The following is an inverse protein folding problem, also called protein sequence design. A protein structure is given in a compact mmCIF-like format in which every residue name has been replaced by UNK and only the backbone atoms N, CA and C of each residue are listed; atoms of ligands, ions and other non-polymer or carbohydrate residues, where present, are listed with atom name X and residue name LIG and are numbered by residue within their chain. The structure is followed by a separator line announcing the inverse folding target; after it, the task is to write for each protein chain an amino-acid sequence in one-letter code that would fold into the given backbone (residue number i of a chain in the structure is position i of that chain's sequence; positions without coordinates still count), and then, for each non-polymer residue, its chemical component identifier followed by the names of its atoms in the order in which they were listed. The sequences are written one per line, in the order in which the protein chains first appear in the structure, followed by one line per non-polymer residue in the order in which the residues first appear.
data_IF_593739982549
#
_entry.id   IF_593739982549
#
_cell.length_a   1.000
_cell.length_b   1.000
_cell.length_c   1.000
_cell.angle_alpha   90.00
_cell.angle_beta   90.00
_cell.angle_gamma   90.00
#
_symmetry.space_group_name_H-M   'P 1'
#
loop_
_entity.id
_entity.type
_entity.pdbx_description
1 polymer ?
#
# COMPACT_ATOMS: atom_id res chain seq x y z
N UNK A 1 -83.60 -7.77 -15.41
CA UNK A 1 -83.18 -8.09 -13.97
C UNK A 1 -81.83 -8.53 -13.56
N UNK A 2 -81.46 -7.78 -13.13
CA UNK A 2 -79.99 -7.25 -12.56
C UNK A 2 -78.75 -8.46 -12.57
N UNK A 3 -77.87 -8.54 -13.31
CA UNK A 3 -76.42 -9.10 -13.28
C UNK A 3 -75.88 -8.32 -12.16
N UNK A 4 -75.38 -9.14 -11.00
CA UNK A 4 -74.07 -8.69 -10.04
C UNK A 4 -72.90 -9.41 -10.34
N UNK A 5 -72.31 -9.57 -11.08
CA UNK A 5 -71.05 -9.95 -11.40
C UNK A 5 -70.33 -9.07 -10.28
N UNK A 6 -69.66 -9.09 -8.80
CA UNK A 6 -68.59 -8.54 -8.17
C UNK A 6 -67.58 -9.43 -8.02
N UNK A 7 -66.64 -8.81 -9.04
CA UNK A 7 -65.19 -8.81 -9.37
C UNK A 7 -64.62 -9.38 -7.71
N UNK A 8 -64.48 -10.92 -7.50
CA UNK A 8 -63.94 -10.98 -5.92
C UNK A 8 -62.32 -11.07 -6.82
N UNK A 9 -61.67 -9.82 -6.20
CA UNK A 9 -60.53 -9.82 -6.54
C UNK A 9 -59.83 -10.12 -5.19
N UNK A 10 -59.35 -11.52 -5.27
CA UNK A 10 -58.49 -12.28 -4.59
C UNK A 10 -56.95 -11.65 -4.89
N UNK A 11 -56.69 -10.89 -3.59
CA UNK A 11 -55.30 -9.70 -3.73
C UNK A 11 -54.58 -10.72 -3.15
N UNK A 12 -54.19 -12.33 -3.49
CA UNK A 12 -52.95 -12.93 -2.88
C UNK A 12 -51.71 -11.81 -2.66
N UNK A 13 -51.89 -11.70 -1.44
CA UNK A 13 -50.47 -10.78 -1.14
C UNK A 13 -49.70 -11.82 -0.77
N UNK A 14 -48.59 -11.87 -1.64
CA UNK A 14 -47.44 -12.65 -1.77
C UNK A 14 -46.44 -11.71 -0.79
N UNK A 15 -46.59 -12.17 0.35
CA UNK A 15 -45.17 -11.90 1.30
C UNK A 15 -44.17 -12.39 1.20
N UNK A 16 -43.62 -11.82 -0.19
CA UNK A 16 -42.07 -12.28 0.17
C UNK A 16 -41.51 -11.79 1.09
N UNK A 17 -41.26 -12.52 2.31
CA UNK A 17 -40.23 -13.14 3.14
C UNK A 17 -38.74 -12.64 2.67
N UNK A 18 -38.82 -11.36 1.93
CA UNK A 18 -37.12 -10.95 2.18
C UNK A 18 -36.09 -11.26 3.57
N UNK A 19 -36.34 -12.74 3.20
CA UNK A 19 -35.16 -13.17 4.46
C UNK A 19 -33.75 -12.37 3.43
N UNK A 20 -33.50 -11.57 4.31
CA UNK A 20 -32.69 -10.45 4.24
C UNK A 20 -31.42 -11.19 4.65
N UNK A 21 -30.61 -12.05 3.94
CA UNK A 21 -29.29 -12.85 4.89
C UNK A 21 -28.79 -11.02 5.38
N UNK A 22 -29.21 -10.77 6.71
CA UNK A 22 -28.25 -9.90 7.19
C UNK A 22 -26.98 -10.24 7.41
N UNK A 23 -25.88 -10.66 5.98
CA UNK A 23 -24.33 -10.66 6.83
C UNK A 23 -24.15 -9.68 7.76
N UNK A 24 -23.66 -10.78 8.76
CA UNK A 24 -23.55 -10.32 10.36
C UNK A 24 -22.04 -9.89 9.34
N UNK A 25 -21.73 -8.54 9.70
CA UNK A 25 -20.40 -7.18 9.69
C UNK A 25 -19.48 -8.15 10.19
N UNK A 26 -18.58 -8.66 10.20
CA UNK A 26 -17.53 -8.89 10.91
C UNK A 26 -17.38 -7.57 11.96
N UNK A 27 -17.41 -7.57 12.90
CA UNK A 27 -17.57 -6.62 14.32
C UNK A 27 -15.93 -6.52 14.38
N UNK A 28 -16.01 -5.32 13.41
CA UNK A 28 -14.73 -4.33 13.61
C UNK A 28 -14.76 -3.93 15.27
N UNK A 29 -13.79 -4.23 15.96
CA UNK A 29 -14.27 -3.64 17.49
C UNK A 29 -14.53 -1.79 16.54
N UNK A 30 -14.66 -1.27 16.75
CA UNK A 30 -14.98 0.13 16.86
C UNK A 30 -14.50 0.65 17.77
N UNK A 31 -13.22 0.81 16.91
CA UNK A 31 -12.21 1.69 18.21
C UNK A 31 -12.36 3.00 17.62
N UNK A 32 -12.90 3.95 18.99
CA UNK A 32 -13.34 5.35 18.48
C UNK A 32 -11.92 6.16 18.91
N UNK A 33 -11.98 7.31 19.01
CA UNK A 33 -10.90 8.65 18.81
C UNK A 33 -10.35 8.44 19.98
N UNK A 34 -11.09 8.36 20.92
CA UNK A 34 -10.64 8.43 22.37
C UNK A 34 -9.72 7.10 23.00
N UNK A 35 -10.20 5.49 22.26
CA UNK A 35 -9.21 4.74 22.39
C UNK A 35 -8.03 4.86 21.88
N UNK A 36 -7.64 5.56 20.72
CA UNK A 36 -6.54 6.11 20.30
C UNK A 36 -5.68 6.82 20.34
N UNK A 37 -6.58 7.66 21.39
CA UNK A 37 -5.46 8.75 21.98
C UNK A 37 -5.43 7.49 23.35
N UNK A 38 -6.01 6.61 23.85
CA UNK A 38 -5.26 5.85 24.93
C UNK A 38 -3.93 4.92 24.69
N UNK A 39 -4.45 4.36 23.50
CA UNK A 39 -3.52 3.70 23.04
C UNK A 39 -2.37 4.57 22.81
N UNK A 40 -1.86 5.62 21.81
CA UNK A 40 -1.18 6.64 21.82
C UNK A 40 -0.12 6.88 23.27
N UNK A 41 -0.89 7.17 24.16
CA UNK A 41 -0.27 8.01 25.42
C UNK A 41 0.51 6.79 26.25
N UNK A 42 0.14 5.19 25.81
CA UNK A 42 1.35 4.86 26.38
C UNK A 42 2.47 4.20 25.23
N UNK A 43 2.31 4.71 24.29
CA UNK A 43 3.45 4.78 23.39
C UNK A 43 4.87 5.53 23.92
N UNK A 44 5.99 5.43 23.41
CA UNK A 44 7.43 5.92 24.00
C UNK A 44 7.68 7.02 22.61
N UNK A 45 7.40 8.23 23.12
CA UNK A 45 8.00 8.88 22.44
C UNK A 45 8.99 9.39 22.01
N UNK A 46 9.70 8.80 22.56
CA UNK A 46 11.39 8.45 22.14
C UNK A 46 11.90 7.25 21.82
N UNK A 47 11.04 6.47 21.44
CA UNK A 47 11.48 5.67 20.71
C UNK A 47 12.24 5.87 19.59
N UNK A 48 12.28 6.57 18.72
CA UNK A 48 12.83 6.77 17.31
C UNK A 48 13.32 8.07 17.46
N UNK A 49 15.08 7.80 17.18
CA UNK A 49 15.79 8.84 17.09
C UNK A 49 15.36 9.61 15.75
N UNK A 50 14.45 10.68 15.56
CA UNK A 50 14.27 11.04 14.13
C UNK A 50 14.99 11.99 13.70
N UNK A 51 16.14 12.74 14.17
CA UNK A 51 17.30 13.13 13.65
C UNK A 51 17.90 12.09 12.69
N UNK A 52 18.57 10.95 13.47
CA UNK A 52 18.92 10.14 12.19
C UNK A 52 18.26 9.13 11.78
N UNK A 53 17.21 8.87 11.85
CA UNK A 53 16.30 8.20 10.85
C UNK A 53 15.89 9.52 9.97
N UNK A 54 15.17 10.52 9.93
CA UNK A 54 15.39 11.34 8.89
C UNK A 54 16.66 11.56 7.78
N UNK A 55 17.93 11.59 8.16
CA UNK A 55 19.03 11.44 7.42
C UNK A 55 18.95 10.46 6.76
N UNK A 56 18.31 8.96 7.71
CA UNK A 56 19.04 7.88 6.88
C UNK A 56 17.46 7.72 5.91
N UNK A 57 16.54 8.14 5.91
CA UNK A 57 15.43 8.44 5.55
C UNK A 57 16.21 8.89 4.00
N UNK A 58 16.47 10.07 4.01
CA UNK A 58 16.64 10.97 2.77
C UNK A 58 17.71 10.19 1.80
N UNK A 59 18.97 9.53 2.65
CA UNK A 59 19.58 9.55 2.10
C UNK A 59 19.63 7.67 0.97
N UNK A 60 18.21 7.31 1.73
CA UNK A 60 17.74 6.27 0.68
C UNK A 60 16.73 6.92 -0.49
N UNK A 61 15.87 7.95 -0.11
CA UNK A 61 15.11 8.91 -1.07
C UNK A 61 15.89 9.36 -2.25
N UNK A 62 17.13 9.39 -2.23
CA UNK A 62 17.51 10.46 -2.99
C UNK A 62 18.36 9.34 -3.86
N UNK A 63 18.60 8.02 -3.17
CA UNK A 63 19.86 7.31 -3.43
C UNK A 63 19.92 6.74 -5.18
N UNK A 64 18.43 6.69 -5.78
CA UNK A 64 18.63 6.59 -7.27
C UNK A 64 19.34 7.53 -8.19
N UNK A 65 19.30 8.72 -7.56
CA UNK A 65 20.16 10.04 -8.12
C UNK A 65 21.34 10.08 -7.86
N UNK A 66 21.69 9.35 -6.64
CA UNK A 66 23.28 8.78 -6.56
C UNK A 66 24.06 7.72 -7.62
N UNK A 67 22.90 7.14 -7.97
CA UNK A 67 23.20 5.79 -8.75
C UNK A 67 23.88 6.44 -10.37
N UNK A 68 24.42 5.31 -10.60
CA UNK A 68 25.48 5.67 -12.30
C UNK A 68 24.53 4.77 -13.12
N UNK A 69 23.33 3.57 -12.74
CA UNK A 69 22.71 2.58 -13.14
C UNK A 69 21.94 2.16 -12.10
N UNK A 70 20.80 1.20 -12.80
CA UNK A 70 20.15 0.30 -11.71
C UNK A 70 20.54 -0.47 -11.12
N UNK A 71 20.93 -0.50 -9.73
CA UNK A 71 21.65 -1.62 -9.06
C UNK A 71 21.63 -3.00 -9.43
N UNK A 72 19.82 -3.17 -9.57
CA UNK A 72 19.63 -5.07 -10.13
C UNK A 72 20.05 -5.70 -10.54
N UNK A 73 20.57 -6.99 -10.56
CA UNK A 73 21.46 -7.36 -11.31
C UNK A 73 20.11 -7.99 -12.63
N UNK A 74 20.82 -7.95 -14.11
CA UNK A 74 19.77 -8.18 -15.32
C UNK A 74 18.83 -9.40 -14.78
N UNK A 75 19.42 -10.28 -13.85
CA UNK A 75 18.52 -11.76 -13.71
C UNK A 75 17.38 -11.02 -12.69
N UNK A 76 17.92 -10.83 -11.90
CA UNK A 76 16.93 -10.38 -11.41
C UNK A 76 16.06 -9.20 -11.45
N UNK A 77 16.23 -8.60 -12.31
CA UNK A 77 15.35 -7.55 -12.97
C UNK A 77 14.25 -8.20 -13.84
N UNK A 78 14.17 -9.00 -14.52
CA UNK A 78 14.06 -10.16 -15.33
C UNK A 78 12.82 -10.67 -14.77
N UNK A 79 12.61 -11.02 -13.50
CA UNK A 79 11.59 -12.21 -12.40
C UNK A 79 10.34 -12.01 -12.77
N UNK A 80 10.34 -10.86 -13.05
CA UNK A 80 8.58 -10.96 -13.94
C UNK A 80 8.04 -11.91 -15.01
N UNK A 81 9.26 -12.09 -15.95
CA UNK A 81 9.34 -12.77 -16.81
C UNK A 81 9.15 -13.97 -16.79
N UNK A 82 9.15 -15.18 -15.37
CA UNK A 82 8.40 -16.14 -14.59
C UNK A 82 7.01 -16.40 -14.67
N UNK A 83 6.43 -15.43 -14.77
CA UNK A 83 5.12 -15.84 -15.15
C UNK A 83 4.49 -16.15 -16.40
N UNK A 84 5.51 -16.47 -17.52
CA UNK A 84 4.99 -16.93 -18.41
C UNK A 84 4.92 -18.71 -17.94
N UNK A 85 5.28 -19.17 -16.97
CA UNK A 85 5.61 -20.41 -16.61
C UNK A 85 4.19 -21.13 -15.63
N UNK A 86 3.36 -19.60 -15.36
CA UNK A 86 2.71 -20.03 -14.31
C UNK A 86 0.85 -19.69 -14.95
N UNK A 87 -0.06 -20.21 -14.29
CA UNK A 87 -1.71 -20.29 -15.17
C UNK A 87 -2.09 -18.70 -14.52
N UNK A 88 -1.63 -18.00 -15.27
CA UNK A 88 -2.77 -16.29 -14.94
C UNK A 88 -3.79 -15.81 -16.07
N UNK A 89 -4.35 -15.60 -15.43
CA UNK A 89 -5.66 -14.91 -16.29
C UNK A 89 -5.28 -13.22 -16.13
N UNK A 90 -6.03 -12.61 -17.03
CA UNK A 90 -6.09 -11.45 -17.31
C UNK A 90 -7.48 -10.88 -17.27
N UNK A 91 -7.75 -9.49 -17.52
CA UNK A 91 -8.95 -9.07 -17.01
C UNK A 91 -10.47 -9.89 -17.62
N UNK A 92 -10.33 -10.07 -18.66
CA UNK A 92 -11.20 -10.96 -19.11
C UNK A 92 -11.24 -12.45 -18.70
N UNK A 93 -10.91 -12.90 -17.78
CA UNK A 93 -10.62 -14.31 -17.00
C UNK A 93 -10.46 -15.09 -17.98
N UNK A 94 -9.67 -14.74 -18.95
CA UNK A 94 -8.98 -15.76 -20.03
C UNK A 94 -7.57 -16.37 -19.76
N UNK A 95 -7.39 -17.26 -20.10
CA UNK A 95 -5.48 -17.64 -19.67
C UNK A 95 -5.02 -16.86 -20.57
N UNK A 96 -4.08 -15.84 -19.95
CA UNK A 96 -2.96 -15.50 -20.88
C UNK A 96 -2.12 -16.19 -21.76
N UNK A 97 -2.19 -16.28 -23.05
CA UNK A 97 -1.69 -17.46 -23.72
C UNK A 97 0.14 -17.11 -23.75
N UNK A 98 0.83 -17.87 -24.50
CA UNK A 98 2.32 -17.97 -24.68
C UNK A 98 2.73 -16.94 -25.27
N UNK A 99 1.80 -16.71 -26.56
CA UNK A 99 2.31 -15.50 -27.44
C UNK A 99 2.16 -13.87 -26.40
N UNK A 100 0.73 -14.13 -25.71
CA UNK A 100 1.23 -12.59 -25.04
C UNK A 100 1.91 -12.95 -23.89
N UNK A 101 2.53 -13.18 -23.63
CA UNK A 101 3.92 -13.23 -22.70
C UNK A 101 5.09 -13.10 -23.15
N UNK A 102 5.44 -13.76 -24.72
CA UNK A 102 6.09 -13.81 -25.52
C UNK A 102 6.53 -12.13 -25.79
N UNK A 103 5.16 -11.34 -26.30
CA UNK A 103 5.08 -10.19 -26.60
C UNK A 103 5.24 -9.00 -25.81
N UNK A 104 5.14 -9.24 -24.40
CA UNK A 104 5.17 -8.64 -22.97
C UNK A 104 6.39 -8.70 -22.83
N UNK A 105 7.37 -10.23 -23.08
CA UNK A 105 8.64 -9.91 -22.49
C UNK A 105 9.42 -9.82 -23.81
N UNK A 106 9.10 -9.87 -25.26
CA UNK A 106 9.82 -8.98 -25.92
C UNK A 106 9.90 -7.58 -26.10
N UNK A 107 9.08 -6.73 -25.26
CA UNK A 107 8.44 -5.26 -25.88
C UNK A 107 9.39 -4.88 -24.42
N UNK A 108 9.62 -5.67 -22.98
CA UNK A 108 10.44 -5.40 -22.38
C UNK A 108 11.76 -5.09 -22.62
N UNK A 109 12.57 -5.10 -23.45
CA UNK A 109 14.10 -5.02 -24.58
C UNK A 109 14.88 -5.13 -23.57
N UNK A 110 15.35 -6.27 -22.42
CA UNK A 110 16.63 -6.11 -21.56
C UNK A 110 17.68 -6.70 -21.99
N UNK A 111 17.58 -6.00 -23.53
CA UNK A 111 19.02 -6.23 -24.16
C UNK A 111 19.53 -4.32 -23.93
N UNK A 112 18.50 -3.73 -23.55
CA UNK A 112 19.09 -2.23 -23.59
C UNK A 112 19.35 -2.40 -21.93
N UNK A 113 19.12 -3.33 -21.20
CA UNK A 113 19.13 -2.92 -19.71
C UNK A 113 21.00 -2.46 -19.07
N UNK A 114 20.55 -1.25 -18.59
CA UNK A 114 21.53 -0.45 -18.39
C UNK A 114 22.85 0.20 -19.36
N UNK A 115 22.11 0.38 -20.77
CA UNK A 115 23.50 0.53 -21.49
C UNK A 115 22.97 2.16 -21.20
N UNK A 116 21.74 3.17 -21.28
CA UNK A 116 22.14 4.45 -21.38
C UNK A 116 21.15 4.75 -20.19
N UNK A 117 21.77 5.00 -19.12
CA UNK A 117 20.56 4.55 -17.75
C UNK A 117 20.61 6.37 -17.37
N UNK A 118 19.21 6.72 -17.05
CA UNK A 118 19.19 8.15 -16.40
C UNK A 118 18.05 8.40 -15.48
N UNK A 119 18.56 9.31 -14.51
CA UNK A 119 18.20 9.71 -14.16
C UNK A 119 16.72 10.74 -13.96
N UNK A 120 15.61 10.43 -13.13
CA UNK A 120 14.55 10.89 -13.41
C UNK A 120 13.58 11.33 -11.97
N UNK A 121 12.29 11.69 -12.35
CA UNK A 121 11.31 12.01 -11.16
C UNK A 121 10.25 11.27 -11.89
N UNK A 122 9.20 11.29 -10.77
CA UNK A 122 7.71 10.95 -11.58
C UNK A 122 7.20 12.53 -11.27
N UNK A 123 6.45 12.15 -11.40
CA UNK A 123 5.31 13.81 -11.89
C UNK A 123 3.57 13.53 -11.48
N UNK A 124 3.75 12.46 -11.22
CA UNK A 124 2.05 11.74 -10.49
C UNK A 124 2.30 10.99 -10.04
N UNK A 125 1.36 9.87 -8.86
CA UNK A 125 1.44 8.57 -8.54
C UNK A 125 1.22 7.70 -9.64
N UNK A 126 2.34 6.61 -9.55
CA UNK A 126 2.50 6.11 -10.67
C UNK A 126 2.69 4.41 -10.05
N UNK A 127 1.87 3.60 -11.15
CA UNK A 127 2.07 2.40 -10.86
C UNK A 127 3.24 1.80 -11.26
N UNK A 128 4.32 1.26 -10.57
CA UNK A 128 4.78 0.07 -11.08
C UNK A 128 4.84 -1.52 -11.32
N UNK A 129 4.86 -1.56 -12.52
CA UNK A 129 4.09 -3.04 -13.24
C UNK A 129 5.42 -4.06 -13.07
N UNK A 130 5.21 -4.62 -13.16
CA UNK A 130 6.04 -6.33 -12.80
C UNK A 130 6.22 -6.36 -14.77
N UNK A 131 5.58 -6.57 -15.65
CA UNK A 131 5.79 -6.61 -17.43
C UNK A 131 5.14 -4.66 -17.71
N UNK A 132 5.61 -4.51 -18.71
CA UNK A 132 5.32 -3.34 -19.10
C UNK A 132 3.95 -3.52 -19.62
N UNK A 133 2.56 -3.58 -18.90
CA UNK A 133 1.44 -3.50 -19.67
C UNK A 133 0.71 -3.08 -18.61
N UNK A 134 -0.77 -2.37 -18.30
CA UNK A 134 -1.11 -2.13 -18.01
C UNK A 134 -2.43 -3.50 -17.35
N UNK A 135 -2.39 -4.59 -18.65
CA UNK A 135 -3.06 -5.69 -18.37
C UNK A 135 -2.89 -6.52 -17.17
N UNK A 136 -3.93 -6.45 -15.94
CA UNK A 136 -3.31 -7.01 -14.68
C UNK A 136 -2.96 -8.51 -15.12
N UNK A 137 -2.75 -9.48 -14.00
CA UNK A 137 -2.46 -10.76 -14.30
C UNK A 137 -2.90 -11.03 -12.81
N UNK A 138 -3.85 -12.68 -12.71
CA UNK A 138 -4.79 -12.83 -11.78
C UNK A 138 -4.27 -14.02 -11.81
N UNK A 139 -4.55 -15.02 -10.73
CA UNK A 139 -4.92 -16.83 -10.02
C UNK A 139 -5.72 -16.41 -10.64
N UNK A 140 -6.12 -17.89 -10.53
CA UNK A 140 -7.83 -18.17 -10.86
C UNK A 140 -9.03 -17.41 -9.99
N UNK A 141 -9.36 -16.45 -11.20
CA UNK A 141 -10.85 -15.64 -10.25
C UNK A 141 -11.84 -15.92 -10.28
N UNK A 142 -12.37 -17.39 -10.25
CA UNK A 142 -12.81 -18.51 -9.48
C UNK A 142 -13.01 -18.73 -8.38
N UNK A 143 -11.82 -18.67 -7.82
CA UNK A 143 -11.46 -19.28 -6.60
C UNK A 143 -11.55 -17.91 -5.05
N UNK A 144 -11.66 -18.42 -4.07
CA UNK A 144 -11.69 -17.72 -3.14
C UNK A 144 -10.63 -16.90 -2.68
N UNK A 145 -10.51 -15.90 -2.56
CA UNK A 145 -9.07 -14.57 -1.95
C UNK A 145 -8.15 -14.74 -3.71
N UNK A 146 -8.54 -15.23 -4.90
CA UNK A 146 -8.10 -14.89 -6.00
C UNK A 146 -9.12 -13.83 -6.73
N UNK A 147 -8.62 -13.21 -7.85
CA UNK A 147 -8.95 -12.05 -8.67
C UNK A 147 -8.77 -11.07 -8.26
N UNK A 148 -9.38 -10.08 -8.33
CA UNK A 148 -10.07 -8.50 -8.08
C UNK A 148 -9.97 -8.92 -6.51
N UNK A 149 -8.79 -8.07 -5.56
CA UNK A 149 -8.06 -6.68 -6.17
C UNK A 149 -6.37 -7.73 -6.47
N UNK A 150 -5.86 -8.68 -6.21
CA UNK A 150 -4.73 -9.68 -6.49
C UNK A 150 -4.38 -9.25 -7.50
N UNK A 151 -4.06 -8.22 -8.29
CA UNK A 151 -2.96 -8.11 -9.47
C UNK A 151 -1.85 -8.51 -9.44
N UNK A 152 -1.04 -9.63 -9.98
CA UNK A 152 -0.10 -9.50 -10.07
C UNK A 152 1.13 -8.99 -10.53
N UNK A 153 0.51 -8.61 -11.87
CA UNK A 153 1.40 -7.74 -12.72
C UNK A 153 1.60 -5.82 -12.08
N UNK A 154 0.80 -5.88 -10.94
CA UNK A 154 0.61 -4.60 -9.65
C UNK A 154 1.68 -5.16 -8.86
N UNK A 155 3.14 -4.48 -9.12
CA UNK A 155 3.98 -4.14 -7.69
C UNK A 155 4.35 -3.39 -7.12
N UNK A 156 4.02 -2.15 -7.40
CA UNK A 156 3.99 -0.78 -6.21
C UNK A 156 2.90 -0.16 -6.81
N UNK A 157 3.20 0.81 -6.04
CA UNK A 157 2.77 2.24 -6.26
C UNK A 157 4.08 3.20 -5.51
N UNK A 158 4.56 4.35 -6.29
CA UNK A 158 5.76 5.30 -6.11
C UNK A 158 4.90 6.74 -6.19
N UNK A 159 5.08 7.64 -5.13
CA UNK A 159 4.39 8.78 -5.24
C UNK A 159 5.23 9.81 -5.95
N UNK A 160 3.95 10.81 -6.48
CA UNK A 160 4.69 12.02 -6.91
C UNK A 160 6.26 12.39 -6.06
N UNK A 161 6.88 13.04 -7.17
CA UNK A 161 7.72 13.73 -6.99
C UNK A 161 9.23 12.59 -6.28
N UNK A 162 9.16 11.10 -6.61
CA UNK A 162 10.00 10.11 -5.99
C UNK A 162 11.16 10.26 -7.18
N UNK A 163 12.38 10.10 -6.86
CA UNK A 163 13.73 9.83 -7.35
C UNK A 163 13.76 8.70 -7.71
N UNK A 164 13.57 8.49 -9.17
CA UNK A 164 13.91 7.66 -9.55
C UNK A 164 15.39 7.58 -10.50
N UNK A 165 16.30 5.55 -10.93
CA UNK A 165 17.18 5.59 -11.63
C UNK A 165 15.97 4.68 -12.86
N UNK A 166 16.17 5.29 -14.22
CA UNK A 166 15.73 4.64 -15.31
C UNK A 166 16.83 3.52 -16.22
N UNK A 167 16.77 2.41 -16.09
CA UNK A 167 17.95 1.53 -16.89
C UNK A 167 17.50 1.91 -18.40
N UNK A 168 16.18 0.94 -18.98
CA UNK A 168 16.24 1.46 -20.03
C UNK A 168 14.52 1.79 -20.66
N UNK A 169 13.89 1.88 -21.97
CA UNK A 169 12.95 1.96 -22.16
C UNK A 169 12.26 0.53 -22.76
N UNK A 170 11.20 0.56 -22.96
CA UNK A 170 10.51 -0.66 -23.80
C UNK A 170 10.53 -0.39 -25.15
N UNK A 171 10.55 -1.52 -25.93
CA UNK A 171 11.03 -1.45 -27.29
C UNK A 171 9.63 -0.37 -28.21
N UNK A 172 8.71 -0.53 -27.70
CA UNK A 172 7.47 0.73 -27.91
C UNK A 172 7.70 1.75 -27.30
N UNK A 173 8.88 2.17 -26.85
CA UNK A 173 9.01 3.80 -26.01
C UNK A 173 7.91 3.95 -24.55
N UNK A 174 6.78 3.00 -24.40
CA UNK A 174 5.50 3.87 -23.74
C UNK A 174 5.99 3.14 -22.41
N UNK A 175 6.70 2.74 -22.07
CA UNK A 175 7.18 1.96 -20.56
C UNK A 175 8.72 2.20 -20.39
N UNK A 176 9.16 3.09 -19.25
CA UNK A 176 10.78 2.70 -18.71
C UNK A 176 10.92 1.39 -17.52
N UNK A 177 11.92 0.86 -17.46
CA UNK A 177 12.45 0.41 -16.37
C UNK A 177 13.15 1.30 -15.64
N UNK A 178 12.95 0.99 -14.15
CA UNK A 178 13.43 2.16 -13.18
C UNK A 178 13.68 1.06 -11.50
N UNK A 179 14.32 1.67 -10.98
CA UNK A 179 14.46 1.49 -9.69
C UNK A 179 14.21 2.99 -9.00
N UNK A 180 13.05 2.59 -7.86
CA UNK A 180 13.35 3.83 -6.90
C UNK A 180 14.01 3.22 -5.46
N UNK A 181 13.54 4.52 -4.49
CA UNK A 181 14.04 3.73 -3.06
C UNK A 181 13.58 2.72 -2.25
N UNK A 182 13.18 2.38 -2.97
CA UNK A 182 11.50 1.09 -2.06
C UNK A 182 11.45 0.06 -3.40
N UNK A 183 11.46 0.27 -4.66
CA UNK A 183 10.88 -1.12 -5.45
C UNK A 183 11.61 -0.68 -7.25
N UNK A 184 11.87 -1.56 -7.88
CA UNK A 184 12.13 -1.71 -9.31
C UNK A 184 10.71 -2.05 -9.96
N UNK A 185 11.01 -1.87 -11.58
CA UNK A 185 9.78 -2.26 -12.13
C UNK A 185 9.47 -1.09 -13.00
N UNK A 186 8.09 -1.30 -14.04
CA UNK A 186 8.23 -0.76 -15.21
C UNK A 186 6.55 0.56 -14.60
N UNK A 187 7.40 1.56 -15.43
CA UNK A 187 6.41 2.90 -15.08
C UNK A 187 6.04 3.67 -16.54
N UNK A 188 4.91 3.88 -16.94
CA UNK A 188 4.52 4.76 -17.76
C UNK A 188 5.49 5.88 -18.24
N UNK A 189 6.13 6.18 -19.63
CA UNK A 189 7.48 7.16 -19.62
C UNK A 189 6.14 8.07 -19.44
N UNK A 190 5.15 8.68 -19.76
CA UNK A 190 4.44 9.81 -19.28
C UNK A 190 4.42 10.49 -17.69
N UNK A 191 4.60 9.46 -17.37
CA UNK A 191 4.39 9.60 -15.67
C UNK A 191 5.81 10.24 -14.67
N UNK A 192 6.89 10.37 -15.91
CA UNK A 192 8.29 10.44 -15.72
C UNK A 192 8.74 12.04 -16.16
N UNK A 193 10.04 12.32 -15.36
CA UNK A 193 10.65 13.46 -16.70
C UNK A 193 11.96 13.46 -16.15
N UNK A 194 13.12 13.55 -16.93
CA UNK A 194 14.34 12.91 -17.37
C UNK A 194 15.15 14.63 -16.06
N UNK A 195 16.04 14.20 -15.18
CA UNK A 195 16.30 14.83 -14.59
C UNK A 195 17.86 15.55 -14.88
N UNK A 196 17.87 16.74 -15.05
CA UNK A 196 19.68 16.92 -14.84
C UNK A 196 19.94 17.84 -13.34
N UNK A 197 21.53 17.64 -12.92
CA UNK A 197 22.54 18.39 -12.63
C UNK A 197 21.39 19.50 -11.69
N UNK A 198 21.15 20.94 -12.86
CA UNK A 198 20.62 21.87 -11.82
C UNK A 198 19.24 21.30 -11.55
N UNK A 199 18.50 20.85 -11.69
CA UNK A 199 17.32 19.92 -11.38
C UNK A 199 17.33 19.25 -10.03
N UNK A 200 18.18 18.50 -9.84
CA UNK A 200 18.88 17.91 -8.78
C UNK A 200 18.97 18.88 -7.49
N UNK A 201 20.13 20.00 -7.78
CA UNK A 201 20.59 20.54 -6.79
C UNK A 201 19.25 21.88 -6.54
N UNK A 202 17.95 22.07 -6.94
CA UNK A 202 17.36 22.89 -6.53
C UNK A 202 16.07 21.65 -5.90
N UNK A 203 16.04 20.19 -5.94
CA UNK A 203 15.11 19.50 -5.55
C UNK A 203 16.12 18.88 -4.17
N UNK A 204 17.05 18.88 -4.31
CA UNK A 204 18.04 18.11 -2.90
C UNK A 204 18.46 19.86 -2.08
N UNK A 205 17.26 20.24 -1.54
CA UNK A 205 17.56 21.60 -1.32
C UNK A 205 17.77 21.48 0.74
N UNK A 206 17.36 20.66 1.06
CA UNK A 206 17.10 20.10 2.73
C UNK A 206 16.62 20.57 3.31
N UNK A 207 15.22 21.30 2.38
CA UNK A 207 14.20 22.10 3.03
C UNK A 207 12.94 21.03 2.62
N UNK A 208 12.73 20.20 3.47
CA UNK A 208 11.94 19.27 3.65
C UNK A 208 10.24 19.09 4.06
N UNK A 209 8.86 18.70 3.20
CA UNK A 209 7.90 18.76 4.09
C UNK A 209 7.28 17.27 3.89
N UNK A 210 6.58 17.11 4.58
CA UNK A 210 6.16 15.78 3.82
C UNK A 210 4.13 15.97 4.49
N UNK A 211 3.86 15.41 3.33
CA UNK A 211 1.98 15.51 3.35
C UNK A 211 1.46 14.64 4.97
N UNK A 212 0.55 15.32 5.48
CA UNK A 212 0.18 14.45 6.66
C UNK A 212 -1.06 14.48 6.94
N UNK A 213 -1.66 14.73 5.33
CA UNK A 213 -3.15 14.57 5.24
C UNK A 213 -3.57 13.63 3.89
N UNK A 214 -4.88 12.70 3.86
CA UNK A 214 -4.60 11.86 2.38
C UNK A 214 -5.48 12.20 1.50
N UNK A 215 -5.73 11.90 0.25
CA UNK A 215 -6.28 13.00 -0.98
C UNK A 215 -6.48 14.11 -1.30
N UNK A 216 -5.61 15.10 -0.45
CA UNK A 216 -5.60 16.25 -0.98
C UNK A 216 -5.72 16.53 -2.74
N UNK A 217 -6.01 17.73 -3.49
CA UNK A 217 -5.65 17.90 -4.93
C UNK A 217 -4.50 19.16 -4.79
N UNK A 218 -3.67 18.33 -5.60
CA UNK A 218 -2.84 19.56 -6.23
C UNK A 218 -3.05 20.00 -7.72
N UNK A 219 -3.05 21.58 -7.87
CA UNK A 219 -2.83 21.95 -9.26
C UNK A 219 -2.03 22.91 -9.88
N UNK A 220 -1.63 23.25 -10.88
CA UNK A 220 -0.36 23.40 -11.94
C UNK A 220 -0.80 23.87 -13.39
N UNK A 221 -0.98 24.82 -13.54
CA UNK A 221 -2.96 25.39 -12.69
C UNK A 221 -3.41 24.65 -12.72
N UNK A 222 -4.04 23.74 -13.88
CA UNK A 222 -4.50 22.70 -14.01
C UNK A 222 -4.50 21.53 -12.44
N UNK A 223 -5.64 20.77 -12.20
CA UNK A 223 -5.32 19.43 -11.25
C UNK A 223 -4.49 18.46 -12.23
N UNK A 224 -3.52 18.19 -11.15
CA UNK A 224 -2.43 17.49 -10.94
C UNK A 224 -2.16 15.83 -10.91
N UNK A 225 -2.33 16.41 -9.56
CA UNK A 225 -2.86 14.57 -9.03
C UNK A 225 -3.32 14.71 -7.59
N UNK A 226 -3.92 14.08 -6.73
CA UNK A 226 -4.14 13.66 -5.52
C UNK A 226 -3.52 13.05 -4.55
N UNK A 227 -2.49 13.96 -3.58
CA UNK A 227 -1.66 13.24 -2.93
C UNK A 227 -1.61 12.74 -1.71
N UNK A 228 -0.69 11.79 -1.21
CA UNK A 228 -0.96 10.76 -0.42
C UNK A 228 -0.22 11.13 0.89
N UNK A 229 -0.31 10.98 2.04
CA UNK A 229 0.01 10.76 3.40
C UNK A 229 1.35 10.31 3.22
N UNK A 230 2.76 11.03 3.06
CA UNK A 230 4.28 10.65 3.23
C UNK A 230 4.77 11.13 1.87
N UNK A 231 4.03 11.87 1.04
CA UNK A 231 4.57 12.33 -0.38
C UNK A 231 5.73 13.85 0.27
N UNK A 232 6.55 13.61 -0.46
CA UNK A 232 7.82 14.27 0.06
C UNK A 232 7.27 16.12 -0.86
N UNK A 233 7.78 16.91 -0.37
CA UNK A 233 7.81 18.42 -0.73
C UNK A 233 8.95 19.11 -0.72
N UNK A 234 10.03 19.47 -1.62
CA UNK A 234 11.36 19.99 -1.53
C UNK A 234 10.63 21.76 -1.22
N UNK A 235 10.55 22.82 -0.32
CA UNK A 235 10.49 24.07 -0.61
C UNK A 235 11.39 24.93 -0.53
N UNK A 236 10.99 25.97 -1.17
CA UNK A 236 11.88 27.07 -1.80
C UNK A 236 11.22 28.35 -1.30
N UNK A 237 11.55 29.02 -0.22
CA UNK A 237 10.67 30.32 -0.02
C UNK A 237 9.64 29.84 0.74
N UNK A 238 8.23 30.43 0.09
CA UNK A 238 6.75 29.96 0.69
C UNK A 238 6.21 29.32 -0.19
N UNK A 239 6.96 28.46 -1.48
CA UNK A 239 6.42 27.65 -2.26
C UNK A 239 7.08 26.24 -2.23
N UNK A 240 6.22 25.16 -2.40
CA UNK A 240 6.78 23.91 -2.68
C UNK A 240 6.94 23.81 -4.09
N UNK A 241 7.66 22.37 -4.08
CA UNK A 241 8.63 22.25 -5.30
C UNK A 241 7.89 21.03 -6.13
N UNK A 242 7.53 20.92 -7.06
CA UNK A 242 6.62 19.79 -8.01
C UNK A 242 7.55 19.72 -9.43
N UNK A 243 7.78 18.72 -9.98
CA UNK A 243 8.93 18.25 -10.97
C UNK A 243 7.30 18.32 -12.54
N UNK A 244 7.82 19.17 -13.67
CA UNK A 244 6.82 19.25 -14.41
C UNK A 244 7.64 18.50 -15.83
N UNK A 245 7.40 18.44 -16.84
CA UNK A 245 8.02 17.98 -17.93
C UNK A 245 7.73 18.81 -19.16
N UNK A 246 9.22 19.26 -19.77
CA UNK A 246 9.07 19.92 -21.26
C UNK A 246 8.79 19.15 -21.90
N UNK A 247 8.91 20.24 -23.58
CA UNK A 247 8.62 18.95 -24.73
C UNK A 247 10.13 18.29 -25.26
N UNK A 248 11.24 18.38 -24.19
CA UNK A 248 12.41 17.35 -24.43
C UNK A 248 12.32 16.13 -23.83
N UNK A 249 10.84 16.10 -22.76
CA UNK A 249 10.93 14.94 -21.86
C UNK A 249 11.53 15.33 -20.62
N UNK A 250 12.32 16.48 -19.92
CA UNK A 250 13.29 16.73 -19.23
C UNK A 250 12.27 17.42 -18.42
N UNK A 251 12.98 17.15 -16.69
CA UNK A 251 11.90 17.74 -15.48
C UNK A 251 12.39 19.37 -15.66
N UNK A 252 11.10 20.23 -15.29
CA UNK A 252 11.49 21.35 -14.79
C UNK A 252 11.03 21.75 -13.45
N UNK A 253 11.68 22.77 -12.76
CA UNK A 253 10.92 22.90 -11.11
C UNK A 253 9.37 24.06 -11.50
N UNK A 254 8.37 23.34 -10.98
CA UNK A 254 7.35 23.95 -10.50
C UNK A 254 7.11 24.22 -9.36
N UNK A 255 6.23 25.52 -8.89
CA UNK A 255 6.40 26.27 -7.64
C UNK A 255 4.64 26.15 -7.22
N UNK A 256 4.08 25.69 -6.54
CA UNK A 256 2.97 25.26 -6.02
C UNK A 256 2.55 26.16 -4.39
N UNK A 257 1.36 26.26 -4.23
CA UNK A 257 1.19 26.59 -2.77
C UNK A 257 0.17 25.66 -2.13
N UNK A 258 0.30 25.17 -0.97
CA UNK A 258 -0.34 23.64 -0.46
C UNK A 258 -0.43 24.68 1.10
N UNK A 259 -1.66 24.23 1.51
CA UNK A 259 -2.31 24.45 2.62
C UNK A 259 -2.17 24.11 3.69
N UNK A 260 -1.36 24.51 4.52
CA UNK A 260 -0.59 24.41 5.91
C UNK A 260 -1.16 23.23 6.95
N UNK A 261 -2.63 23.04 6.54
CA UNK A 261 -2.94 22.01 7.25
C UNK A 261 -2.76 20.71 6.93
N UNK A 262 -2.57 20.64 5.57
CA UNK A 262 -2.07 19.37 4.76
C UNK A 262 -0.77 18.56 4.71
N UNK A 263 -0.19 19.81 5.39
CA UNK A 263 1.58 19.55 5.14
C UNK A 263 2.31 20.01 6.40
N UNK A 264 3.22 19.25 6.40
CA UNK A 264 4.60 19.62 7.57
C UNK A 264 6.01 19.65 7.44
N UNK A 265 6.59 20.69 7.93
CA UNK A 265 8.07 20.50 8.11
C UNK A 265 8.40 18.81 8.43
N UNK A 266 9.12 18.37 7.85
CA UNK A 266 9.74 17.06 7.95
C UNK A 266 11.31 16.79 8.80
N UNK A 267 11.61 15.86 9.77
CA UNK A 267 10.18 15.33 10.46
C UNK A 267 8.88 15.70 11.14
N UNK A 268 8.30 15.33 10.96
CA UNK A 268 6.99 15.59 12.13
C UNK A 268 7.21 15.01 13.54
N UNK A 269 7.14 15.73 14.57
CA UNK A 269 7.16 15.68 15.61
C UNK A 269 6.86 14.17 16.00
N UNK A 270 7.18 13.09 16.57
CA UNK A 270 6.95 11.62 17.16
C UNK A 270 5.91 11.60 18.56
N UNK A 271 4.59 11.90 18.19
CA UNK A 271 4.15 11.75 19.67
C UNK A 271 2.83 11.55 19.93
N UNK A 272 2.09 11.54 21.04
CA UNK A 272 0.58 11.30 20.60
C UNK A 272 -0.08 11.25 19.68
N UNK A 273 -0.39 12.99 20.00
CA UNK A 273 -1.48 13.64 18.92
C UNK A 273 -0.90 13.42 17.46
N UNK A 274 0.08 13.64 16.59
CA UNK A 274 0.82 13.98 15.79
C UNK A 274 0.48 11.75 15.07
N UNK A 275 0.85 11.17 16.26
CA UNK A 275 0.46 9.73 15.55
C UNK A 275 -1.01 9.09 15.49
N UNK A 276 -1.74 9.59 16.04
CA UNK A 276 -3.28 9.61 15.86
C UNK A 276 -4.39 10.20 14.58
N UNK A 277 -3.26 11.57 14.30
CA UNK A 277 -3.71 12.19 13.31
C UNK A 277 -3.15 11.40 11.90
N UNK A 278 -1.96 11.34 11.44
CA UNK A 278 -1.79 10.10 10.84
C UNK A 278 -2.58 9.12 10.58
N UNK A 279 -2.40 8.12 11.68
CA UNK A 279 -2.76 6.68 11.52
C UNK A 279 -4.41 6.97 11.21
N UNK A 280 -5.54 8.43 11.71
CA UNK A 280 -7.10 8.30 11.11
C UNK A 280 -6.67 8.81 10.22
N UNK A 281 -5.82 9.57 9.43
CA UNK A 281 -6.20 9.73 7.93
C UNK A 281 -6.00 8.11 6.76
N UNK A 282 -5.36 7.44 7.57
CA UNK A 282 -4.76 6.48 7.00
C UNK A 282 -6.07 5.07 7.29
N UNK A 283 -6.78 5.41 7.86
CA UNK A 283 -7.79 4.59 8.41
C UNK A 283 -8.86 4.56 7.40
N UNK A 284 -9.79 3.94 7.18
CA UNK A 284 -11.01 3.65 6.55
C UNK A 284 -10.53 3.52 4.96
N UNK A 285 -9.26 3.95 4.78
CA UNK A 285 -8.92 3.71 3.20
C UNK A 285 -8.90 2.39 2.27
N UNK A 286 -9.53 2.18 1.30
CA UNK A 286 -9.79 0.96 0.57
C UNK A 286 -8.57 0.29 0.34
N UNK A 287 -8.23 -0.95 0.22
CA UNK A 287 -7.53 -2.12 0.17
C UNK A 287 -7.22 -1.70 -1.21
N UNK A 288 -5.81 -1.89 -1.75
CA UNK A 288 -5.10 -2.07 -2.96
C UNK A 288 -3.82 -2.78 -2.82
N UNK A 289 -3.63 -4.28 -3.42
CA UNK A 289 -2.56 -4.93 -4.04
C UNK A 289 -1.84 -4.15 -4.55
N UNK A 290 -0.39 -4.04 -4.40
CA UNK A 290 1.00 -3.19 -4.36
C UNK A 290 0.23 -1.68 -4.84
N UNK A 291 -0.40 -1.22 -4.06
CA UNK A 291 -1.15 -0.20 -4.26
C UNK A 291 -2.27 0.32 -5.49
N UNK A 292 -2.58 -0.84 -6.21
CA UNK A 292 -3.41 -1.01 -7.47
C UNK A 292 -4.73 0.21 -6.82
N UNK A 293 -5.00 0.98 -7.68
CA UNK A 293 -6.09 2.16 -7.62
C UNK A 293 -5.57 3.20 -6.51
N UNK A 294 -4.47 3.54 -6.72
CA UNK A 294 -3.88 4.66 -5.63
C UNK A 294 -4.42 4.24 -3.85
N UNK A 295 -4.74 3.32 -3.69
CA UNK A 295 -5.27 2.60 -2.06
C UNK A 295 -3.89 1.91 -1.99
N UNK A 296 -3.76 1.04 -0.65
CA UNK A 296 -2.58 0.41 0.22
C UNK A 296 -2.95 -0.82 0.22
N UNK A 297 -1.73 -1.47 0.37
CA UNK A 297 -1.43 -2.83 1.10
C UNK A 297 -1.35 -2.60 2.46
N UNK A 298 -1.11 -3.75 2.86
CA UNK A 298 -0.72 -4.08 4.55
C UNK A 298 0.61 -3.41 4.52
N UNK A 299 1.64 -3.56 3.94
CA UNK A 299 2.81 -2.76 3.97
C UNK A 299 3.39 -1.80 3.60
N UNK A 300 2.27 -1.08 2.59
CA UNK A 300 2.26 0.66 2.43
C UNK A 300 1.75 1.24 3.47
N UNK A 301 0.71 0.57 4.14
CA UNK A 301 0.13 1.37 5.27
C UNK A 301 1.07 1.63 6.43
N UNK A 302 1.89 0.64 6.48
CA UNK A 302 2.97 0.82 7.63
C UNK A 302 3.74 1.67 7.07
N UNK A 303 4.58 1.94 6.23
CA UNK A 303 5.51 2.79 5.25
C UNK A 303 4.73 3.75 5.58
N UNK A 304 3.51 3.77 5.31
CA UNK A 304 2.78 5.39 4.92
C UNK A 304 2.36 6.54 6.40
N UNK A 305 2.40 5.41 7.22
CA UNK A 305 2.24 5.46 9.10
C UNK A 305 3.64 6.09 9.33
N UNK A 306 5.02 5.20 8.93
CA UNK A 306 6.03 5.96 9.69
C UNK A 306 6.84 6.79 8.52
N UNK A 307 6.55 7.22 7.50
CA UNK A 307 7.30 8.19 7.00
C UNK A 307 7.33 9.66 7.12
N UNK A 308 6.28 10.05 7.43
CA UNK A 308 6.25 11.54 8.12
C UNK A 308 6.74 11.78 9.41
N UNK A 309 7.04 10.82 10.17
CA UNK A 309 8.30 10.89 11.45
C UNK A 309 9.48 10.77 10.79
N UNK A 310 10.15 10.62 9.52
CA UNK A 310 11.53 10.46 8.85
C UNK A 310 11.83 8.89 9.57
N UNK A 311 11.13 7.99 9.33
CA UNK A 311 11.38 6.32 9.18
C UNK A 311 11.32 5.82 8.35
N UNK A 312 12.49 5.01 7.40
CA UNK A 312 12.22 4.26 6.27
C UNK A 312 11.66 2.50 6.84
N UNK A 313 10.52 2.60 6.35
CA UNK A 313 10.09 0.90 5.90
C UNK A 313 10.46 0.62 4.60
N UNK A 314 11.01 -0.90 4.68
CA UNK A 314 11.08 -1.26 3.23
C UNK A 314 9.52 -1.87 2.49
N UNK A 315 9.10 -1.64 1.13
CA UNK A 315 8.03 -2.08 0.84
C UNK A 315 7.07 -3.27 0.94
N UNK A 316 7.87 -4.00 0.88
CA UNK A 316 7.30 -5.63 1.08
C UNK A 316 7.74 -5.92 2.88
N UNK A 317 6.59 -6.78 3.40
CA UNK A 317 6.47 -7.18 4.68
C UNK A 317 7.63 -7.78 5.41
N UNK A 318 7.80 -8.84 4.52
CA UNK A 318 8.90 -9.65 4.82
C UNK A 318 9.90 -8.93 4.98
N UNK A 319 10.41 -8.35 3.90
CA UNK A 319 11.91 -7.16 4.20
C UNK A 319 11.09 -5.81 5.77
N UNK A 320 10.05 -5.76 5.68
CA UNK A 320 10.19 -5.06 6.84
C UNK A 320 10.65 -5.99 8.19
N UNK A 321 10.67 -7.10 7.76
CA UNK A 321 11.33 -7.88 9.47
C UNK A 321 12.91 -7.31 9.55
N UNK A 322 13.20 -6.62 8.77
CA UNK A 322 14.77 -6.57 9.06
C UNK A 322 14.77 -4.77 9.31
N UNK A 323 13.81 -4.22 9.85
CA UNK A 323 13.79 -2.59 9.76
C UNK A 323 14.08 -2.75 11.36
N UNK A 324 13.95 -3.34 12.29
CA UNK A 324 14.01 -3.43 13.46
C UNK A 324 14.32 -5.00 14.10
N UNK A 325 14.17 -4.91 15.47
CA UNK A 325 15.01 -5.93 15.97
C UNK A 325 13.67 -7.16 16.27
N UNK A 326 13.95 -7.87 15.50
CA UNK A 326 12.66 -9.03 14.61
C UNK A 326 13.10 -10.55 16.16
N UNK A 327 11.53 -10.60 16.69
CA UNK A 327 11.57 -11.41 17.47
C UNK A 327 10.22 -12.66 17.40
N UNK A 328 11.51 -13.99 16.78
CA UNK A 328 10.32 -15.09 16.80
C UNK A 328 9.83 -15.79 17.83
N UNK A 329 7.86 -15.75 17.68
CA UNK A 329 6.93 -16.13 18.31
C UNK A 329 6.32 -17.11 17.44
N UNK A 330 6.94 -17.78 16.33
CA UNK A 330 6.20 -19.17 16.06
C UNK A 330 5.76 -20.56 16.54
N UNK A 331 6.65 -20.75 17.93
CA UNK A 331 6.32 -21.45 18.20
C UNK A 331 5.65 -21.58 19.76
N UNK A 332 4.67 -20.32 20.12
CA UNK A 332 4.14 -20.07 21.04
C UNK A 332 2.86 -20.04 20.73
N UNK A 333 1.80 -21.18 21.93
CA UNK A 333 0.57 -21.08 21.85
C UNK A 333 -0.29 -19.61 21.69
N UNK A 334 -1.24 -19.69 21.16
CA UNK A 334 -1.96 -18.69 20.58
C UNK A 334 -2.26 -17.48 21.94
N UNK A 335 -2.32 -18.35 22.66
CA UNK A 335 -2.29 -17.49 24.53
C UNK A 335 -1.21 -16.85 24.84
N UNK A 336 -0.23 -17.71 24.47
CA UNK A 336 1.28 -17.13 24.63
C UNK A 336 1.61 -16.28 23.77
N UNK A 337 1.20 -16.03 22.75
CA UNK A 337 1.39 -14.86 21.62
C UNK A 337 0.83 -13.55 22.13
N UNK A 338 -0.60 -13.95 22.60
CA UNK A 338 -1.11 -12.96 23.28
C UNK A 338 -0.57 -11.72 23.97
N UNK A 339 -0.42 -12.96 25.05
CA UNK A 339 0.60 -12.10 26.18
C UNK A 339 2.15 -11.75 25.69
N UNK A 340 3.06 -12.45 25.06
CA UNK A 340 3.92 -11.63 24.66
C UNK A 340 3.85 -10.31 24.20
N UNK A 341 2.74 -10.22 23.05
CA UNK A 341 2.52 -9.46 21.94
C UNK A 341 2.57 -7.87 23.35
N UNK A 342 1.42 -8.20 24.17
CA UNK A 342 0.75 -7.53 24.98
C UNK A 342 2.05 -6.76 26.20
N UNK A 343 3.13 -8.12 26.39
CA UNK A 343 4.26 -7.86 27.24
C UNK A 343 5.46 -7.35 26.92
N UNK A 344 5.64 -7.57 25.71
CA UNK A 344 6.94 -6.96 24.84
C UNK A 344 6.89 -6.09 23.34
N UNK A 345 5.53 -5.45 23.49
CA UNK A 345 4.63 -4.73 22.24
C UNK A 345 4.80 -3.56 22.63
N UNK A 346 5.37 -2.12 21.80
CA UNK A 346 5.62 -1.02 22.18
C UNK A 346 4.43 -0.51 21.56
N UNK A 347 3.62 0.40 21.64
CA UNK A 347 2.58 0.65 20.99
C UNK A 347 3.01 1.59 19.64
N UNK A 348 2.47 1.38 18.67
CA UNK A 348 2.81 2.66 17.66
C UNK A 348 4.46 2.40 17.36
N UNK A 349 4.97 1.58 17.89
CA UNK A 349 6.47 1.27 17.40
C UNK A 349 6.78 -0.16 17.18
N UNK A 350 5.42 -1.22 17.06
CA UNK A 350 5.91 -2.65 16.96
C UNK A 350 5.25 -3.12 15.55
N UNK A 351 5.59 -3.48 14.71
CA UNK A 351 5.22 -4.50 13.48
C UNK A 351 4.98 -6.26 14.19
N UNK A 352 3.69 -6.74 14.09
CA UNK A 352 3.48 -8.07 14.12
C UNK A 352 3.39 -8.54 12.38
N UNK A 353 4.14 -9.62 12.53
CA UNK A 353 4.94 -9.96 11.41
C UNK A 353 4.08 -11.63 11.20
N UNK A 354 3.11 -11.97 9.58
CA UNK A 354 3.45 -13.15 9.49
C UNK A 354 3.66 -13.44 7.74
N UNK A 355 3.55 -14.22 6.90
CA UNK A 355 4.14 -14.16 6.07
C UNK A 355 2.81 -13.45 4.79
N UNK A 356 3.16 -12.67 4.27
CA UNK A 356 2.53 -12.03 3.39
C UNK A 356 1.77 -10.97 3.87
N UNK A 357 1.61 -10.69 5.09
CA UNK A 357 0.90 -9.66 5.71
C UNK A 357 1.49 -8.87 6.60
N UNK A 358 1.67 -7.66 7.19
CA UNK A 358 2.31 -7.10 8.19
C UNK A 358 1.46 -6.13 8.86
N UNK A 359 1.11 -5.92 10.41
CA UNK A 359 0.23 -4.89 11.32
C UNK A 359 0.94 -3.80 11.76
N UNK A 360 0.69 -3.29 12.08
CA UNK A 360 0.86 -1.95 13.66
C UNK A 360 0.63 -2.27 14.75
N UNK A 361 0.52 -2.71 15.89
CA UNK A 361 0.20 -2.94 16.59
C UNK A 361 0.49 -1.53 17.57
N UNK A 362 -0.98 -1.16 18.15
CA UNK A 362 -1.64 0.39 18.37
C UNK A 362 -1.81 -0.08 19.86
N UNK A 363 -2.17 -0.78 20.64
CA UNK A 363 -1.93 -1.10 22.41
C UNK A 363 -3.01 -2.48 22.49
N UNK A 364 -3.81 -2.37 23.68
CA UNK A 364 -4.42 -3.77 24.35
C UNK A 364 -6.28 -2.46 24.52
N UNK A 365 -7.37 -3.31 23.81
CA UNK A 365 -8.69 -3.46 24.65
C UNK A 365 -9.16 -4.41 24.95
N UNK A 366 -9.60 -4.42 25.83
CA UNK A 366 -10.80 -5.50 26.25
C UNK A 366 -10.11 -6.53 26.44
N UNK A 367 -8.43 -6.60 26.74
CA UNK A 367 -7.46 -7.55 27.22
C UNK A 367 -6.85 -8.00 25.55
N UNK A 368 -7.38 -8.18 24.79
CA UNK A 368 -6.49 -8.26 23.74
C UNK A 368 -5.65 -7.46 22.96
N UNK A 369 -4.73 -7.72 22.58
CA UNK A 369 -3.92 -6.94 21.43
C UNK A 369 -4.41 -6.14 20.04
N UNK A 370 -4.55 -4.78 19.64
CA UNK A 370 -5.14 -4.56 19.12
C UNK A 370 -4.14 -4.00 17.70
N UNK A 371 -4.24 -4.05 16.22
CA UNK A 371 -3.68 -3.92 15.40
C UNK A 371 -4.23 -2.71 14.56
N UNK A 372 -3.97 -2.25 14.00
CA UNK A 372 -4.22 -1.41 12.82
C UNK A 372 -3.24 -1.76 11.38
N UNK A 373 -4.21 -2.19 10.48
CA UNK A 373 -4.06 -2.75 9.08
C UNK A 373 -4.57 -2.19 8.28
N UNK A 374 -4.09 -2.63 6.50
CA UNK A 374 -4.86 -2.66 5.49
C UNK A 374 -5.47 -4.36 5.51
N UNK A 375 -6.36 -4.18 5.03
CA UNK A 375 -7.06 -6.01 4.99
C UNK A 375 -8.14 -6.35 4.21
N UNK A 376 -7.74 -7.23 3.09
CA UNK A 376 -8.83 -7.48 2.00
C UNK A 376 -10.18 -8.66 2.35
N UNK A 377 -9.73 -9.28 3.35
CA UNK A 377 -10.66 -10.53 3.95
C UNK A 377 -10.36 -11.41 4.78
N UNK A 378 -11.38 -11.77 5.65
CA UNK A 378 -10.89 -13.22 6.57
C UNK A 378 -11.71 -14.12 5.89
N UNK A 379 -11.20 -15.49 6.00
CA UNK A 379 -11.74 -17.00 5.34
C UNK A 379 -12.81 -17.72 6.06
N UNK A 380 -13.97 -17.59 5.40
CA UNK A 380 -14.67 -18.21 6.14
C UNK A 380 -15.15 -19.95 5.09
N UNK A 381 -16.24 -20.76 6.26
CA UNK A 381 -16.48 -21.70 5.36
C UNK A 381 -18.21 -21.95 6.14
N UNK A 382 -18.64 -22.46 4.77
CA UNK A 382 -20.36 -22.68 4.76
C UNK A 382 -20.06 -23.88 5.62
N UNK A 383 -21.74 -24.62 5.58
CA UNK A 383 -22.06 -25.76 6.41
C UNK A 383 -21.68 -26.91 5.24
N UNK A 384 -20.96 -27.52 4.41
CA UNK A 384 -20.87 -28.00 3.77
C UNK A 384 -19.10 -28.17 3.27
N UNK A 385 -18.54 -27.13 4.34
CA UNK A 385 -16.96 -27.30 4.46
C UNK A 385 -16.20 -26.02 3.02
N UNK A 386 -17.17 -25.67 2.33
CA UNK A 386 -16.97 -24.83 1.01
C UNK A 386 -16.49 -23.35 1.58
N UNK A 387 -14.94 -23.27 1.23
CA UNK A 387 -14.55 -21.98 1.71
C UNK A 387 -14.96 -20.61 0.92
N UNK A 388 -15.22 -19.61 1.70
CA UNK A 388 -15.88 -18.38 1.03
C UNK A 388 -15.45 -17.06 2.12
N UNK A 389 -14.84 -15.63 1.16
CA UNK A 389 -14.61 -14.64 2.05
C UNK A 389 -15.07 -14.29 2.66
N UNK A 390 -15.16 -13.14 3.88
CA UNK A 390 -16.08 -12.05 4.15
C UNK A 390 -15.50 -10.83 3.84
N UNK A 391 -15.64 -9.95 2.85
CA UNK A 391 -14.46 -8.93 2.53
C UNK A 391 -14.43 -7.74 3.64
N UNK A 392 -13.40 -7.24 4.12
CA UNK A 392 -13.05 -6.01 5.06
C UNK A 392 -13.26 -5.05 3.70
N UNK A 393 -11.91 -5.33 3.09
CA UNK A 393 -11.59 -4.23 1.88
C UNK A 393 -10.96 -2.71 2.22
N UNK A 394 -10.35 -3.00 3.50
CA UNK A 394 -10.00 -1.03 4.05
C UNK A 394 -9.00 -1.68 5.17
N UNK A 395 -8.37 -0.68 5.28
CA UNK A 395 -7.64 -0.56 6.71
C UNK A 395 -8.88 -0.01 7.72
N UNK A 396 -8.01 -0.49 8.98
CA UNK A 396 -8.80 -1.12 10.07
C UNK A 396 -8.12 -1.36 11.21
N UNK A 397 -8.48 -1.26 12.33
CA UNK A 397 -7.99 -1.96 13.24
C UNK A 397 -9.01 -2.60 13.97
N UNK A 398 -8.22 -3.91 14.73
CA UNK A 398 -8.45 -5.46 14.85
C UNK A 398 -7.73 -6.11 16.01
N UNK A 399 -8.71 -7.03 16.29
CA UNK A 399 -7.79 -7.81 17.48
C UNK A 399 -6.85 -8.53 16.35
N UNK A 400 -6.20 -9.61 16.50
CA UNK A 400 -5.53 -10.97 15.84
C UNK A 400 -6.53 -11.84 15.51
N UNK A 401 -7.37 -12.07 15.47
CA UNK A 401 -8.27 -12.94 15.21
C UNK A 401 -9.61 -12.15 14.52
N UNK A 402 -9.64 -11.48 13.81
CA UNK A 402 -10.62 -10.61 13.08
C UNK A 402 -11.46 -11.77 12.50
N UNK A 403 -13.13 -11.61 12.60
CA UNK A 403 -13.89 -12.67 12.08
C UNK A 403 -14.21 -14.33 13.23
N UNK A 404 -13.15 -14.09 14.17
CA UNK A 404 -13.70 -15.02 14.79
C UNK A 404 -15.23 -15.29 15.21
N UNK A 405 -15.79 -14.32 15.54
CA UNK A 405 -17.11 -13.77 15.87
C UNK A 405 -18.26 -14.51 14.68
N UNK A 406 -17.59 -14.56 13.34
CA UNK A 406 -18.54 -15.07 12.26
C UNK A 406 -19.19 -16.84 12.43
N UNK A 407 -20.07 -16.70 12.08
CA UNK A 407 -20.20 -18.35 11.66
C UNK A 407 -19.41 -19.09 10.46
N UNK A 408 -18.98 -20.33 10.58
CA UNK A 408 -17.76 -20.78 9.79
C UNK A 408 -16.45 -20.15 9.90
N UNK A 409 -16.04 -19.53 10.91
CA UNK A 409 -14.66 -19.09 11.17
C UNK A 409 -13.75 -20.24 10.96
N UNK A 410 -12.68 -20.14 10.13
CA UNK A 410 -11.33 -21.38 10.21
C UNK A 410 -10.80 -20.79 10.79
N UNK A 411 -10.79 -21.82 11.93
CA UNK A 411 -9.51 -21.56 12.79
C UNK A 411 -7.95 -21.79 12.40
N UNK A 412 -7.62 -22.74 10.73
CA UNK A 412 -6.54 -22.79 10.22
C UNK A 412 -5.96 -21.66 9.15
N UNK A 413 -7.12 -20.40 9.87
CA UNK A 413 -7.07 -19.21 8.62
C UNK A 413 -6.89 -18.28 9.77
N UNK A 414 -6.93 -18.02 10.81
CA UNK A 414 -6.90 -17.39 11.82
C UNK A 414 -5.63 -16.73 11.84
N UNK A 415 -5.30 -15.19 12.11
CA UNK A 415 -4.08 -14.46 11.77
C UNK A 415 -3.33 -15.19 12.85
N UNK A 416 -4.00 -14.38 13.89
CA UNK A 416 -2.84 -15.09 15.05
C UNK A 416 -2.04 -16.14 15.10
N UNK A 417 -2.78 -17.15 14.57
CA UNK A 417 -2.54 -18.61 14.37
C UNK A 417 -1.07 -18.67 13.59
N UNK A 418 -0.78 -17.87 12.45
CA UNK A 418 -0.26 -17.19 11.69
C UNK A 418 1.09 -16.43 11.88
N UNK A 419 0.88 -15.65 13.42
CA UNK A 419 1.80 -14.85 13.44
C UNK A 419 3.15 -15.74 13.72
N UNK A 420 4.39 -15.13 12.65
CA UNK A 420 5.42 -15.52 13.43
C UNK A 420 6.43 -15.09 13.98
N UNK A 421 6.33 -13.40 14.35
CA UNK A 421 7.36 -12.43 15.45
C UNK A 421 6.68 -11.24 15.10
N UNK A 422 7.12 -10.47 16.00
CA UNK A 422 7.49 -9.32 16.07
C UNK A 422 8.68 -7.97 15.71
N UNK A 423 8.50 -7.35 15.05
CA UNK A 423 9.19 -6.22 14.62
C UNK A 423 9.24 -4.99 16.02
N UNK A 424 9.93 -4.94 16.84
CA UNK A 424 10.57 -3.59 17.56
C UNK A 424 10.92 -2.62 16.77
N UNK A 425 10.45 -1.83 16.22
CA UNK A 425 11.43 -0.66 15.34
C UNK A 425 12.23 0.11 16.02
#
# INVERSE_FOLDING_TARGET
MNNLFKYLFITIFSTILFTACTTKEVVIIEVKENDLTEFSKKANDNFINQDQATNDYFIKYFRPWDLTKVSYPKLEAMWGQSYRFKKVYLENHQLATKEWFDKQIQNSNFDEYNVVPKKAITLKNTNVRVLPTNSPMFYNPLLPGEGFPFDYNQNSLIKINTPIMVSHLSKDKAWAYIESSSVGGWVEINNIAFVNENFIKQFKNSNYFVSIKEKFPIYDPIFREYVKVGTIFPKEKDNYLIAKKDDNANAIVSHIQLNPNEIEAMPVLYNSENRIKILTELLNEPYGWGGLLNNRDCSSFTQDFFTPFGSYLHRNSKAQTTNGKYIDISKLTLDEKKEFIKKEGVPFSTLVYLKGHIMLYVGIKNDEPMVAHNVWSVRLKDKNNKEFRHIIGKSTITTLEPGKELEGFDDNSNILNKVLGIVIL
#
